data_IF_447419703743
#
_entry.id   IF_447419703743
#
_cell.length_a   1.000
_cell.length_b   1.000
_cell.length_c   1.000
_cell.angle_alpha   90.00
_cell.angle_beta   90.00
_cell.angle_gamma   90.00
#
_symmetry.space_group_name_H-M   'P 1'
#
loop_
_entity.id
_entity.type
_entity.pdbx_description
1 polymer ?
#
# COMPACT_ATOMS: atom_id res chain seq x y z
N UNK A 1 8.68 -0.36 4.51
CA UNK A 1 8.58 1.06 4.16
C UNK A 1 9.17 1.11 2.97
N UNK A 2 8.12 0.95 1.64
CA UNK A 2 8.51 1.43 0.27
C UNK A 2 9.95 0.76 -0.62
N UNK A 3 10.04 -0.55 -0.11
CA UNK A 3 11.04 -1.38 -0.56
C UNK A 3 10.81 -2.01 -2.22
N UNK A 4 9.74 -1.88 -2.63
CA UNK A 4 9.23 -2.37 -4.30
C UNK A 4 9.50 -1.25 -4.74
N UNK A 5 10.18 -1.36 -6.37
CA UNK A 5 10.30 -0.91 -6.98
C UNK A 5 8.98 -0.22 -7.95
N UNK A 6 8.80 0.81 -8.62
CA UNK A 6 8.06 1.36 -9.42
C UNK A 6 7.92 0.54 -10.80
N UNK A 7 9.23 1.10 -11.14
CA UNK A 7 9.85 1.01 -12.02
C UNK A 7 9.59 -0.69 -12.76
N UNK A 8 10.53 -1.45 -12.02
CA UNK A 8 11.13 -2.59 -12.58
C UNK A 8 10.17 -3.54 -11.15
N UNK A 9 8.84 -3.48 -10.50
CA UNK A 9 8.48 -4.72 -9.97
C UNK A 9 8.97 -5.60 -9.19
N UNK A 10 10.37 -5.12 -8.62
CA UNK A 10 11.41 -5.75 -8.12
C UNK A 10 11.96 -5.27 -7.04
N UNK A 11 12.53 -5.46 -5.84
CA UNK A 11 13.11 -4.70 -5.02
C UNK A 11 13.99 -3.26 -5.36
N UNK A 12 13.58 -2.65 -4.57
CA UNK A 12 14.82 -1.20 -5.04
C UNK A 12 15.93 -1.82 -4.24
N UNK A 13 17.08 -1.01 -4.97
CA UNK A 13 18.32 -1.92 -5.06
C UNK A 13 19.12 -0.21 -4.99
N UNK A 14 20.59 -0.39 -5.12
CA UNK A 14 21.18 1.03 -5.42
C UNK A 14 20.77 2.16 -6.23
N UNK A 15 20.17 1.34 -7.31
CA UNK A 15 20.31 2.51 -8.49
C UNK A 15 19.02 3.22 -8.42
N UNK A 16 17.89 2.67 -7.59
CA UNK A 16 16.96 3.90 -6.68
C UNK A 16 17.46 4.01 -5.59
N UNK A 17 18.44 4.41 -5.15
CA UNK A 17 19.01 4.76 -4.22
C UNK A 17 18.49 4.00 -2.87
N UNK A 18 18.80 2.70 -2.57
CA UNK A 18 18.06 2.28 -1.27
C UNK A 18 19.22 1.52 -0.59
N UNK A 19 19.56 2.78 0.57
CA UNK A 19 20.83 3.06 1.41
C UNK A 19 20.91 1.52 2.25
N UNK A 20 19.73 0.72 2.26
CA UNK A 20 19.47 -0.79 3.05
C UNK A 20 20.16 -1.96 1.98
N UNK A 21 19.38 -1.40 0.58
CA UNK A 21 20.32 -2.34 -0.56
C UNK A 21 21.71 -2.21 -0.09
N UNK A 22 22.34 -0.69 -0.62
CA UNK A 22 23.56 -0.11 -0.58
C UNK A 22 24.53 -1.06 0.83
N UNK A 23 23.93 -1.53 1.93
CA UNK A 23 24.55 -1.91 2.84
C UNK A 23 24.44 -3.55 2.57
N UNK A 24 23.51 -4.03 2.65
CA UNK A 24 22.99 -5.35 2.51
C UNK A 24 23.81 -6.02 1.23
N UNK A 25 23.36 -5.64 -0.23
CA UNK A 25 23.83 -6.31 -1.41
C UNK A 25 22.42 -6.75 -1.83
N UNK A 26 21.36 -7.28 -1.16
CA UNK A 26 20.31 -8.39 -1.09
C UNK A 26 19.05 -7.25 -0.57
N UNK A 27 18.09 -8.16 -0.89
CA UNK A 27 17.00 -7.59 -0.09
C UNK A 27 16.59 -8.59 1.12
N UNK A 28 17.60 -9.05 2.10
CA UNK A 28 17.42 -9.51 2.88
C UNK A 28 17.07 -8.53 4.17
N UNK A 29 17.75 -7.92 4.31
CA UNK A 29 17.17 -6.95 5.45
C UNK A 29 15.67 -6.14 5.68
N UNK A 30 15.02 -6.99 4.73
CA UNK A 30 13.81 -6.46 5.12
C UNK A 30 12.94 -7.87 5.76
N UNK A 31 13.00 -8.89 5.57
CA UNK A 31 13.39 -10.17 6.30
C UNK A 31 13.81 -9.94 7.38
N UNK A 32 14.98 -9.52 7.72
CA UNK A 32 15.58 -9.52 8.93
C UNK A 32 14.91 -8.21 9.81
N UNK A 33 14.54 -7.24 9.05
CA UNK A 33 13.45 -6.32 9.67
C UNK A 33 12.21 -7.00 10.45
N UNK A 34 11.49 -7.92 9.89
CA UNK A 34 10.57 -8.85 10.14
C UNK A 34 10.94 -9.67 11.22
N UNK A 35 12.00 -10.59 11.15
CA UNK A 35 12.37 -11.06 12.52
C UNK A 35 13.00 -10.40 13.37
N UNK A 36 13.21 -9.25 13.30
CA UNK A 36 13.75 -7.82 14.49
C UNK A 36 12.09 -7.79 15.26
N UNK A 37 11.20 -7.40 14.46
CA UNK A 37 10.55 -6.83 14.86
C UNK A 37 9.62 -8.08 15.72
N UNK A 38 9.16 -9.54 15.11
CA UNK A 38 8.96 -10.17 15.40
C UNK A 38 8.71 -10.78 17.11
N UNK A 39 10.50 -10.60 17.12
CA UNK A 39 11.10 -10.94 18.59
C UNK A 39 11.01 -9.87 19.47
N UNK A 40 10.79 -8.67 19.42
CA UNK A 40 11.37 -7.67 20.50
C UNK A 40 9.47 -6.94 20.48
N UNK A 41 9.05 -7.12 19.30
CA UNK A 41 7.69 -6.22 19.82
C UNK A 41 6.61 -7.63 20.72
N UNK A 42 5.73 -6.67 21.14
CA UNK A 42 4.42 -7.40 21.75
C UNK A 42 3.83 -8.34 20.88
N UNK A 43 3.41 -9.40 21.26
CA UNK A 43 2.74 -10.29 20.45
C UNK A 43 1.41 -9.94 19.95
N UNK A 44 0.67 -8.80 20.88
CA UNK A 44 -0.30 -8.14 20.57
C UNK A 44 -0.35 -6.78 19.24
N UNK A 45 1.08 -6.37 18.93
CA UNK A 45 1.19 -5.68 17.95
C UNK A 45 1.24 -6.24 16.47
N UNK A 46 0.51 -6.19 15.60
CA UNK A 46 0.47 -6.52 14.33
C UNK A 46 1.87 -5.74 13.08
N UNK A 47 2.23 -6.72 12.84
CA UNK A 47 3.32 -6.13 11.76
C UNK A 47 2.51 -5.91 10.00
N UNK A 48 2.98 -4.93 9.72
CA UNK A 48 2.63 -4.53 8.35
C UNK A 48 3.67 -4.25 7.47
N UNK A 49 3.71 -4.86 5.80
CA UNK A 49 4.77 -3.91 5.13
C UNK A 49 3.54 -3.12 4.57
N UNK A 50 4.11 -1.63 4.09
CA UNK A 50 3.49 -0.60 3.95
C UNK A 50 4.46 -0.23 2.54
N UNK A 51 3.37 0.15 1.50
CA UNK A 51 3.66 0.80 0.18
C UNK A 51 2.54 1.54 -0.29
N UNK A 52 3.37 2.25 -1.78
CA UNK A 52 2.30 3.08 -2.41
C UNK A 52 2.55 2.44 -3.56
N UNK A 53 1.34 3.47 -4.83
CA UNK A 53 1.10 2.79 -5.86
C UNK A 53 0.55 0.95 -5.70
N UNK A 54 0.38 0.78 -4.84
CA UNK A 54 0.28 -0.69 -4.32
C UNK A 54 -0.91 -1.39 -5.28
N UNK A 55 -1.56 -0.48 -5.96
CA UNK A 55 -2.73 -1.14 -7.26
C UNK A 55 -2.26 -1.40 -8.50
N UNK A 56 -1.19 -0.72 -8.76
CA UNK A 56 -0.11 -0.71 -10.22
C UNK A 56 0.78 -2.18 -10.54
N UNK A 57 -0.01 -3.09 -11.47
CA UNK A 57 0.45 -4.24 -12.12
C UNK A 57 1.57 -4.49 -11.85
N UNK A 58 2.62 -3.81 -11.90
CA UNK A 58 4.74 -3.79 -11.88
C UNK A 58 4.28 -4.21 -10.41
N UNK A 59 3.83 -3.18 -9.20
CA UNK A 59 4.19 -2.91 -8.26
C UNK A 59 3.08 -4.38 -7.57
N UNK A 60 2.22 -4.77 -7.94
CA UNK A 60 1.42 -5.91 -6.92
C UNK A 60 2.64 -7.03 -7.23
N UNK A 61 3.02 -7.51 -8.16
CA UNK A 61 4.21 -8.80 -8.53
C UNK A 61 5.28 -8.42 -7.39
N UNK A 62 5.93 -7.18 -7.03
CA UNK A 62 7.13 -6.91 -6.21
C UNK A 62 6.43 -6.93 -4.76
N UNK A 63 5.17 -6.71 -4.58
CA UNK A 63 4.34 -6.35 -3.42
C UNK A 63 4.37 -8.41 -2.78
N UNK A 64 4.29 -9.14 -3.61
CA UNK A 64 3.74 -10.19 -3.54
C UNK A 64 5.32 -10.98 -2.86
N UNK A 65 5.58 -11.10 -3.71
CA UNK A 65 7.19 -11.68 -3.64
C UNK A 65 7.86 -11.54 -2.64
N UNK A 66 7.72 -9.85 -2.29
CA UNK A 66 7.65 -9.48 -0.67
C UNK A 66 7.39 -10.26 0.40
N UNK A 67 5.65 -9.90 0.73
CA UNK A 67 5.29 -10.77 1.46
C UNK A 67 5.08 -11.98 1.53
N UNK A 68 5.24 -13.05 0.17
CA UNK A 68 5.79 -14.34 0.13
C UNK A 68 7.14 -14.57 0.96
N UNK A 69 8.18 -14.09 0.65
CA UNK A 69 9.48 -14.32 1.20
C UNK A 69 9.51 -14.07 2.79
N UNK A 70 9.00 -12.32 3.38
CA UNK A 70 8.97 -12.33 4.90
C UNK A 70 7.97 -13.71 5.10
N UNK A 71 6.87 -14.40 4.98
CA UNK A 71 6.02 -15.15 5.47
C UNK A 71 6.91 -16.13 5.49
N UNK A 72 7.80 -16.59 4.79
CA UNK A 72 8.42 -18.06 4.34
C UNK A 72 10.16 -18.00 5.06
N UNK A 73 10.43 -16.60 5.70
CA UNK A 73 10.96 -16.83 6.58
C UNK A 73 10.77 -17.08 7.97
N UNK A 74 11.76 -17.61 8.41
CA UNK A 74 12.13 -18.55 10.15
C UNK A 74 12.26 -17.53 10.95
N UNK A 75 11.23 -17.61 11.68
CA UNK A 75 11.24 -16.19 12.79
C UNK A 75 10.87 -15.01 12.53
N UNK A 76 10.47 -14.83 11.04
CA UNK A 76 9.78 -13.58 10.38
C UNK A 76 8.27 -13.56 11.01
N UNK A 77 7.32 -12.40 10.79
CA UNK A 77 5.97 -12.63 11.63
C UNK A 77 5.45 -11.44 10.66
N UNK A 78 4.08 -11.48 9.86
CA UNK A 78 3.85 -10.75 9.15
C UNK A 78 2.31 -10.78 9.10
N UNK A 79 1.36 -9.64 9.67
CA UNK A 79 -0.14 -9.71 9.65
C UNK A 79 -0.62 -9.18 8.84
N UNK A 80 -0.19 -8.09 8.02
CA UNK A 80 -0.96 -7.52 6.96
C UNK A 80 -0.28 -6.40 6.44
N UNK A 81 -0.48 -6.11 5.24
CA UNK A 81 -0.35 -5.29 4.06
C UNK A 81 -1.08 -3.84 4.16
N UNK A 82 -0.26 -2.91 4.44
CA UNK A 82 -0.46 -1.61 4.31
C UNK A 82 -0.46 -0.67 2.76
N UNK A 83 -1.30 -0.48 2.47
CA UNK A 83 -1.75 0.50 1.43
C UNK A 83 -1.99 1.47 1.19
N UNK A 84 -0.86 2.29 1.15
CA UNK A 84 -0.37 3.90 1.84
C UNK A 84 -1.73 5.12 1.26
N UNK A 85 -2.03 4.66 -0.01
CA UNK A 85 -3.44 5.30 -0.39
C UNK A 85 -3.34 6.82 -1.23
N UNK A 86 -1.91 7.11 -1.36
CA UNK A 86 -1.91 8.13 -2.07
C UNK A 86 -2.17 8.37 -3.91
N UNK A 87 -3.19 8.92 -3.69
CA UNK A 87 -3.91 8.56 -5.44
C UNK A 87 -4.27 10.02 -5.47
N UNK A 88 -4.82 10.34 -6.72
CA UNK A 88 -5.21 11.57 -7.47
C UNK A 88 -6.77 11.67 -8.04
N UNK A 89 -7.71 12.81 -7.79
CA UNK A 89 -8.81 13.04 -8.09
C UNK A 89 -9.11 12.43 -9.76
N UNK A 90 -8.08 12.84 -10.69
CA UNK A 90 -8.26 12.35 -12.07
C UNK A 90 -7.82 10.44 -12.25
N UNK A 91 -6.96 10.13 -11.71
CA UNK A 91 -6.76 8.75 -12.26
C UNK A 91 -6.82 7.94 -11.41
N UNK A 92 -6.22 6.79 -11.57
CA UNK A 92 -6.07 5.70 -10.37
C UNK A 92 -5.61 5.71 -9.33
N UNK A 93 -6.21 4.38 -8.72
CA UNK A 93 -6.79 3.31 -8.78
C UNK A 93 -8.30 3.53 -9.00
N UNK A 94 -8.78 2.96 -9.98
CA UNK A 94 -10.30 2.28 -10.42
C UNK A 94 -10.47 1.37 -8.99
N UNK A 95 -12.47 1.55 -8.60
CA UNK A 95 -12.64 0.92 -7.61
C UNK A 95 -12.32 -0.27 -7.87
N UNK A 96 -12.62 -1.01 -9.06
CA UNK A 96 -11.55 -2.79 -9.01
C UNK A 96 -10.26 -2.60 -9.24
N UNK A 97 -9.11 -1.69 -9.60
CA UNK A 97 -7.70 -2.04 -9.51
C UNK A 97 -8.03 -1.96 -7.34
N UNK A 98 -8.22 -0.73 -6.88
CA UNK A 98 -8.18 -1.10 -5.63
C UNK A 98 -9.15 -2.17 -4.71
N UNK A 99 -9.89 -3.00 -5.40
CA UNK A 99 -10.71 -4.31 -4.90
C UNK A 99 -9.51 -5.50 -5.42
N UNK A 100 -9.07 -5.73 -6.82
CA UNK A 100 -8.15 -6.71 -6.61
C UNK A 100 -6.68 -6.43 -6.07
N UNK A 101 -6.08 -5.73 -5.95
CA UNK A 101 -5.22 -5.37 -5.25
C UNK A 101 -5.08 -5.58 -3.43
N UNK A 102 -6.13 -4.91 -2.86
CA UNK A 102 -7.02 -5.48 -1.61
C UNK A 102 -7.13 -6.69 -1.50
N UNK A 103 -7.47 -7.41 -2.17
CA UNK A 103 -7.76 -8.98 -2.44
C UNK A 103 -6.65 -9.95 -2.49
N UNK A 104 -6.01 -9.23 -3.17
CA UNK A 104 -4.51 -10.06 -3.67
C UNK A 104 -3.88 -10.21 -2.31
N UNK A 105 -3.60 -8.98 -1.86
CA UNK A 105 -2.57 -8.79 -0.71
C UNK A 105 -3.41 -9.71 0.75
N UNK A 106 -4.54 -9.56 0.68
CA UNK A 106 -5.64 -10.10 2.04
C UNK A 106 -5.33 -11.48 1.66
N UNK A 107 -5.38 -12.02 0.55
CA UNK A 107 -5.11 -14.02 0.69
C UNK A 107 -3.90 -13.89 1.20
N UNK A 108 -2.52 -13.43 0.58
CA UNK A 108 -1.15 -13.49 1.80
C UNK A 108 -1.14 -13.73 2.94
N UNK A 109 -1.49 -12.24 3.42
CA UNK A 109 -1.04 -11.94 4.62
C UNK A 109 -2.05 -12.09 6.13
N UNK A 110 -3.57 -12.18 5.03
CA UNK A 110 -4.74 -11.91 5.91
C UNK A 110 -5.45 -10.99 6.33
N UNK A 111 -4.72 -9.93 6.15
CA UNK A 111 -5.50 -8.30 6.42
C UNK A 111 -4.57 -7.02 5.54
N UNK A 112 -5.56 -6.07 5.19
CA UNK A 112 -5.21 -5.29 4.80
C UNK A 112 -5.50 -3.88 5.34
N UNK A 113 -4.69 -2.85 5.58
CA UNK A 113 -5.20 -1.84 5.77
C UNK A 113 -4.85 0.02 4.84
N UNK A 114 -5.59 0.42 5.11
CA UNK A 114 -5.46 1.74 3.76
C UNK A 114 -4.99 2.66 5.20
N UNK A 115 -3.44 3.34 4.92
CA UNK A 115 -2.69 4.07 6.14
C UNK A 115 -2.50 5.10 6.16
N UNK A 116 -2.60 5.88 4.99
CA UNK A 116 -2.13 7.22 4.27
C UNK A 116 -3.11 7.70 3.41
N UNK A 117 -4.55 7.33 3.50
CA UNK A 117 -5.01 8.02 2.41
C UNK A 117 -5.52 9.50 2.01
N UNK A 118 -4.85 9.81 1.06
CA UNK A 118 -5.11 11.19 0.58
C UNK A 118 -5.39 11.28 -0.94
N UNK A 119 -5.81 12.34 -1.34
CA UNK A 119 -6.46 12.66 -3.14
C UNK A 119 -5.54 13.92 -3.21
N UNK A 120 -4.70 13.81 -3.88
CA UNK A 120 -4.17 14.69 -4.79
C UNK A 120 -4.88 15.32 -5.72
N UNK A 121 -4.71 16.66 -6.12
CA UNK A 121 -5.84 17.59 -6.88
C UNK A 121 -5.23 17.31 -8.54
N UNK A 122 -6.20 17.31 -9.28
CA UNK A 122 -6.33 17.12 -10.78
C UNK A 122 -5.10 18.07 -11.08
N UNK A 123 -4.48 17.55 -12.68
CA UNK A 123 -3.54 18.60 -13.25
C UNK A 123 -4.02 19.78 -13.47
N UNK A 124 -5.54 19.84 -14.14
CA UNK A 124 -6.67 20.69 -14.47
C UNK A 124 -6.78 21.97 -13.41
N UNK A 125 -6.57 21.71 -11.85
CA UNK A 125 -6.57 22.18 -11.00
C UNK A 125 -5.64 23.72 -10.85
N UNK A 126 -5.95 24.67 -11.16
CA UNK A 126 -5.13 26.02 -11.08
C UNK A 126 -4.89 26.59 -9.73
N UNK A 127 -5.68 26.29 -8.72
CA UNK A 127 -5.87 26.48 -7.60
C UNK A 127 -6.38 27.68 -7.45
N UNK A 128 -7.55 28.60 -8.11
CA UNK A 128 -8.47 29.58 -8.42
C UNK A 128 -9.87 28.82 -7.85
N UNK A 129 -10.76 29.83 -6.96
CA UNK A 129 -11.64 29.72 -6.92
C UNK A 129 -12.77 29.64 -7.94
N UNK A 130 -12.55 29.77 -9.61
CA UNK A 130 -12.91 28.82 -10.63
C UNK A 130 -13.37 27.87 -11.08
N UNK A 131 -12.15 27.08 -10.73
CA UNK A 131 -12.32 25.65 -10.61
C UNK A 131 -12.58 24.80 -9.40
N UNK A 132 -12.05 25.25 -8.13
CA UNK A 132 -11.92 25.02 -6.74
C UNK A 132 -13.26 23.59 -6.62
N UNK A 133 -14.43 24.47 -7.11
CA UNK A 133 -15.62 23.58 -6.52
C UNK A 133 -15.94 22.43 -7.55
N UNK A 134 -15.53 22.29 -8.70
CA UNK A 134 -15.45 20.83 -8.94
C UNK A 134 -14.29 20.11 -8.89
N UNK A 135 -13.51 20.63 -8.63
CA UNK A 135 -11.93 19.70 -8.03
C UNK A 135 -12.76 19.38 -6.90
N UNK A 136 -13.21 19.81 -5.70
CA UNK A 136 -13.64 19.31 -4.51
C UNK A 136 -14.96 18.16 -4.91
N UNK A 137 -15.59 18.49 -6.02
CA UNK A 137 -16.61 17.86 -5.80
C UNK A 137 -16.09 16.07 -6.74
N UNK A 138 -15.36 16.55 -8.09
CA UNK A 138 -14.76 15.54 -8.08
C UNK A 138 -13.62 14.49 -6.82
N UNK A 139 -13.16 15.16 -5.98
CA UNK A 139 -12.47 14.29 -4.94
C UNK A 139 -13.22 13.61 -4.17
N UNK A 140 -14.88 14.56 -3.92
CA UNK A 140 -15.82 14.10 -2.94
C UNK A 140 -16.02 12.59 -3.46
N UNK A 141 -16.57 12.25 -4.69
CA UNK A 141 -17.08 11.64 -5.82
C UNK A 141 -16.01 10.44 -5.55
N UNK A 142 -14.69 10.51 -5.42
CA UNK A 142 -13.74 9.81 -5.28
C UNK A 142 -13.52 8.91 -4.14
N UNK A 143 -13.41 9.81 -3.30
CA UNK A 143 -13.19 9.57 -1.96
C UNK A 143 -14.86 8.24 -1.45
N UNK A 144 -16.15 8.66 -2.16
CA UNK A 144 -17.06 8.29 -1.93
C UNK A 144 -16.41 6.61 -2.76
N UNK A 145 -16.22 6.74 -3.64
CA UNK A 145 -16.33 5.31 -4.63
C UNK A 145 -15.46 4.08 -4.14
N UNK A 146 -14.29 5.17 -3.37
CA UNK A 146 -12.85 4.19 -2.48
C UNK A 146 -13.71 3.86 -1.33
N UNK A 147 -14.62 4.64 -0.80
CA UNK A 147 -15.54 4.03 0.51
C UNK A 147 -16.25 2.76 0.44
N UNK A 148 -16.67 2.85 -0.71
CA UNK A 148 -17.81 2.27 -1.11
C UNK A 148 -16.98 0.41 -1.52
N UNK A 149 -15.96 1.08 -2.09
CA UNK A 149 -14.84 -0.29 -2.52
C UNK A 149 -14.98 -0.99 -1.18
N UNK A 150 -14.60 -0.44 -0.46
CA UNK A 150 -13.58 -0.93 0.90
C UNK A 150 -15.12 -1.48 1.88
N UNK A 151 -16.23 -1.06 2.17
CA UNK A 151 -17.88 -1.70 2.33
C UNK A 151 -17.61 -3.17 2.24
N UNK A 152 -17.56 -2.71 0.48
CA UNK A 152 -17.60 -3.98 -0.76
C UNK A 152 -16.77 -5.28 -0.62
N UNK A 153 -15.58 -4.97 -0.14
CA UNK A 153 -14.40 -6.01 0.15
C UNK A 153 -14.84 -6.52 1.68
N UNK A 154 -15.53 -5.97 2.73
CA UNK A 154 -15.88 -6.47 4.13
C UNK A 154 -17.05 -7.17 3.79
N UNK A 155 -18.03 -6.86 3.45
CA UNK A 155 -19.19 -7.84 2.78
C UNK A 155 -18.74 -8.90 2.04
N UNK A 156 -17.78 -9.09 1.26
CA UNK A 156 -17.37 -9.85 0.49
C UNK A 156 -16.22 -11.07 1.40
N UNK A 157 -15.84 -10.72 3.20
CA UNK A 157 -15.49 -11.30 3.97
C UNK A 157 -13.48 -10.61 3.78
N UNK A 158 -13.27 -9.90 2.84
CA UNK A 158 -11.99 -9.41 3.19
C UNK A 158 -11.59 -8.71 4.09
N UNK A 159 -10.54 -8.99 5.26
CA UNK A 159 -10.41 -8.57 5.87
C UNK A 159 -9.11 -7.20 5.54
N UNK A 160 -10.54 -6.03 5.75
CA UNK A 160 -10.08 -4.51 5.76
C UNK A 160 -10.03 -3.78 7.32
N UNK A 161 -8.92 -3.80 7.95
CA UNK A 161 -9.06 -3.79 9.35
C UNK A 161 -8.82 -1.98 9.87
N UNK A 162 -8.70 -1.32 8.95
CA UNK A 162 -8.99 0.21 9.44
C UNK A 162 -8.33 1.10 7.89
N UNK A 163 -8.87 2.42 8.20
CA UNK A 163 -8.48 3.84 6.98
C UNK A 163 -7.91 4.66 7.63
N UNK A 164 -6.47 5.06 7.68
CA UNK A 164 -6.39 6.56 8.14
C UNK A 164 -6.32 7.46 7.13
N UNK A 165 -6.53 8.62 7.14
CA UNK A 165 -6.38 9.46 6.72
C UNK A 165 -5.08 10.60 6.36
N UNK A 166 -4.71 10.87 5.75
CA UNK A 166 -3.16 11.59 5.55
C UNK A 166 -3.78 12.90 5.30
N UNK A 167 -2.76 13.84 5.74
CA UNK A 167 -2.57 15.28 5.84
C UNK A 167 -2.05 15.87 7.12
#
# INVERSE_FOLDING_TARGET
NEAVSDNTGTYRSDAENSSWWAVYGSPEYICNAFVFANRYAPSNVELYYNDYNEWYNVKINGIIQLLEDVKNTQGARIDGMGMQGHYQTEKSPSADEFERAARTFARIVGKVQVTELDMAASASYDGTDATRDEEFDRQAKRYQKLYQAMQKLKADGVNISGMTVWG
#
